data_IF_240294865863
#
_entry.id   IF_240294865863
#
_cell.length_a   1.000
_cell.length_b   1.000
_cell.length_c   1.000
_cell.angle_alpha   90.00
_cell.angle_beta   90.00
_cell.angle_gamma   90.00
#
_symmetry.space_group_name_H-M   'P 1'
#
loop_
_entity.id
_entity.type
_entity.pdbx_description
1 polymer ?
#
# COMPACT_ATOMS: atom_id res chain seq x y z
N UNK A 1 7.04 99.77 -55.65
CA UNK A 1 6.11 98.88 -55.09
C UNK A 1 6.52 97.51 -56.13
N UNK A 2 7.36 96.21 -56.02
CA UNK A 2 7.36 95.28 -54.74
C UNK A 2 6.54 94.26 -54.87
N UNK A 3 6.77 92.90 -55.02
CA UNK A 3 6.55 91.87 -54.86
C UNK A 3 7.33 90.50 -55.94
N UNK A 4 8.15 89.85 -55.30
CA UNK A 4 9.06 88.87 -55.53
C UNK A 4 8.11 87.79 -54.34
N UNK A 5 8.02 86.83 -55.40
CA UNK A 5 7.14 85.50 -54.96
C UNK A 5 8.07 84.41 -54.39
N UNK A 6 8.35 84.27 -53.14
CA UNK A 6 9.20 82.89 -52.73
C UNK A 6 8.56 81.68 -52.22
N UNK A 7 8.89 80.63 -53.03
CA UNK A 7 8.06 79.27 -52.84
C UNK A 7 8.75 78.63 -51.78
N UNK A 8 8.03 78.10 -50.12
CA UNK A 8 8.38 77.35 -49.34
C UNK A 8 8.56 76.16 -49.98
N UNK A 9 9.91 75.49 -49.00
CA UNK A 9 10.19 74.14 -49.25
C UNK A 9 9.25 73.02 -48.88
N UNK A 10 9.30 71.79 -49.71
CA UNK A 10 8.29 70.87 -49.49
C UNK A 10 8.98 69.74 -48.15
N UNK A 11 7.77 69.35 -47.53
CA UNK A 11 7.95 68.66 -46.18
C UNK A 11 8.86 67.01 -47.28
N UNK A 12 9.80 66.23 -46.40
CA UNK A 12 9.96 64.64 -46.63
C UNK A 12 8.62 64.33 -46.56
N UNK A 13 8.15 63.34 -47.45
CA UNK A 13 7.30 62.21 -47.67
C UNK A 13 7.73 60.97 -46.64
N UNK A 14 7.16 60.81 -45.36
CA UNK A 14 7.13 59.41 -44.52
C UNK A 14 6.63 58.06 -44.98
N UNK A 15 7.01 57.54 -46.40
CA UNK A 15 6.29 56.16 -46.44
C UNK A 15 6.39 55.32 -44.75
N UNK A 16 4.92 55.85 -44.99
CA UNK A 16 3.98 54.65 -43.91
C UNK A 16 4.22 53.07 -44.73
N UNK A 17 4.66 52.58 -44.71
CA UNK A 17 4.80 50.68 -44.52
C UNK A 17 3.35 50.46 -44.07
N UNK A 18 2.44 50.27 -45.06
CA UNK A 18 0.99 49.60 -44.58
C UNK A 18 1.30 48.04 -44.19
N UNK A 19 1.15 47.65 -42.67
CA UNK A 19 1.23 46.09 -42.26
C UNK A 19 -0.33 45.81 -43.41
N UNK A 20 -0.34 45.24 -43.61
CA UNK A 20 -1.64 44.18 -44.20
C UNK A 20 -1.63 43.43 -43.08
N UNK A 21 -2.79 43.43 -42.92
CA UNK A 21 -3.37 42.16 -41.37
C UNK A 21 -3.36 40.79 -42.67
N UNK A 22 -2.65 39.83 -42.28
CA UNK A 22 -2.76 38.62 -42.80
C UNK A 22 -4.08 38.22 -43.35
N UNK A 23 -5.13 38.50 -42.76
CA UNK A 23 -6.75 38.50 -43.00
C UNK A 23 -7.16 36.99 -41.90
N UNK A 24 -5.82 36.43 -40.74
CA UNK A 24 -6.58 35.62 -40.09
C UNK A 24 -7.12 36.34 -38.66
N UNK A 25 -8.06 35.97 -38.64
CA UNK A 25 -9.19 36.66 -37.32
C UNK A 25 -8.61 35.80 -36.29
N UNK A 26 -8.62 36.33 -34.78
CA UNK A 26 -7.84 35.70 -33.50
C UNK A 26 -8.63 34.07 -33.73
N UNK A 27 -9.58 34.30 -34.03
CA UNK A 27 -10.64 33.16 -34.08
C UNK A 27 -10.33 32.05 -34.87
N UNK A 28 -9.39 31.95 -36.25
CA UNK A 28 -8.79 31.04 -36.91
C UNK A 28 -7.58 31.09 -35.87
N UNK A 29 -6.64 31.21 -35.60
CA UNK A 29 -5.72 31.36 -35.00
C UNK A 29 -5.67 30.38 -33.41
N UNK A 30 -6.82 31.07 -32.91
CA UNK A 30 -7.32 30.06 -31.64
C UNK A 30 -7.75 28.78 -32.08
N UNK A 31 -8.96 28.37 -33.02
CA UNK A 31 -9.22 27.04 -34.01
C UNK A 31 -7.69 26.19 -34.24
N UNK A 32 -6.90 26.84 -34.58
CA UNK A 32 -5.73 25.81 -35.43
C UNK A 32 -5.32 25.66 -33.93
N UNK A 33 -5.07 26.68 -32.95
CA UNK A 33 -3.78 26.24 -31.57
C UNK A 33 -4.90 25.44 -30.83
N UNK A 34 -5.85 25.21 -30.77
CA UNK A 34 -6.94 24.52 -30.06
C UNK A 34 -6.89 22.84 -30.99
N UNK A 35 -6.77 23.06 -32.30
CA UNK A 35 -6.62 21.46 -32.93
C UNK A 35 -5.46 20.53 -32.53
N UNK A 36 -3.90 21.73 -32.26
CA UNK A 36 -3.11 21.26 -32.29
C UNK A 36 -2.75 20.96 -30.45
N UNK A 37 -3.42 21.71 -29.80
CA UNK A 37 -3.56 21.39 -28.53
C UNK A 37 -4.45 20.28 -27.96
N UNK A 38 -5.19 20.07 -28.81
CA UNK A 38 -6.20 18.92 -28.40
C UNK A 38 -5.89 17.12 -28.33
N UNK A 39 -4.71 17.24 -29.41
CA UNK A 39 -3.78 15.90 -29.60
C UNK A 39 -2.94 15.06 -28.05
N UNK A 40 -2.33 16.61 -27.27
CA UNK A 40 -1.49 16.28 -26.21
C UNK A 40 -2.59 16.40 -25.38
N UNK A 41 -3.63 16.95 -24.75
CA UNK A 41 -4.37 17.07 -24.19
C UNK A 41 -4.73 15.84 -23.62
N UNK A 42 -5.46 14.96 -24.75
CA UNK A 42 -6.35 13.76 -25.01
C UNK A 42 -4.94 12.98 -24.90
N UNK A 43 -3.86 12.76 -24.98
CA UNK A 43 -3.07 11.83 -24.86
C UNK A 43 -2.46 12.11 -23.39
N UNK A 44 -2.60 13.02 -22.70
CA UNK A 44 -2.39 13.67 -20.95
C UNK A 44 -3.42 13.02 -20.54
N UNK A 45 -4.90 13.19 -21.26
CA UNK A 45 -6.31 12.72 -20.34
C UNK A 45 -6.34 10.91 -19.94
N UNK A 46 -5.40 10.50 -21.47
CA UNK A 46 -5.42 8.97 -21.22
C UNK A 46 -4.23 8.49 -20.32
N UNK A 47 -3.34 9.29 -20.41
CA UNK A 47 -2.19 9.07 -18.90
C UNK A 47 -2.98 8.94 -18.15
N UNK A 48 -3.44 10.45 -17.26
CA UNK A 48 -3.97 10.63 -16.30
C UNK A 48 -5.14 9.71 -15.86
N UNK A 49 -5.63 9.40 -16.44
CA UNK A 49 -7.19 8.05 -16.51
C UNK A 49 -6.16 6.62 -16.50
N UNK A 50 -5.28 6.15 -16.86
CA UNK A 50 -4.57 5.05 -16.68
C UNK A 50 -4.02 5.45 -15.87
N UNK A 51 -3.68 6.35 -15.25
CA UNK A 51 -2.79 6.16 -13.50
C UNK A 51 -3.71 6.30 -12.61
N UNK A 52 -4.59 6.82 -12.82
CA UNK A 52 -6.08 6.40 -11.91
C UNK A 52 -6.92 5.55 -11.92
N UNK A 53 -6.67 5.05 -13.06
CA UNK A 53 -7.38 3.45 -12.61
C UNK A 53 -6.50 2.64 -12.62
N UNK A 54 -4.45 2.59 -12.75
CA UNK A 54 -3.65 1.49 -12.08
C UNK A 54 -3.98 1.77 -10.55
N UNK A 55 -3.75 2.64 -10.05
CA UNK A 55 -4.56 3.58 -8.82
C UNK A 55 -5.45 2.49 -7.89
N UNK A 56 -6.65 2.53 -8.64
CA UNK A 56 -7.54 2.13 -8.13
C UNK A 56 -7.32 0.86 -7.94
N UNK A 57 -6.75 -0.21 -8.81
CA UNK A 57 -6.45 -1.61 -8.86
C UNK A 57 -5.54 -1.85 -8.61
N UNK A 58 -4.94 -1.17 -7.74
CA UNK A 58 -3.26 -1.34 -6.94
C UNK A 58 -4.01 -2.13 -5.67
N UNK A 59 -3.33 -3.09 -5.46
CA UNK A 59 -3.90 -3.73 -4.19
C UNK A 59 -3.26 -2.63 -2.89
N UNK A 60 -3.81 -1.87 -2.09
CA UNK A 60 -3.36 -1.91 -1.41
C UNK A 60 -2.27 -2.80 -0.13
N UNK A 61 -0.71 -2.79 -0.36
CA UNK A 61 -0.23 -3.44 0.39
C UNK A 61 -0.05 -2.77 1.71
N UNK A 62 -0.19 -3.31 2.82
CA UNK A 62 0.83 -3.07 3.85
C UNK A 62 2.06 -3.30 4.12
N UNK A 63 2.76 -2.65 5.22
CA UNK A 63 4.09 -3.11 5.79
C UNK A 63 4.30 -3.26 6.98
N UNK A 64 3.10 -3.79 7.53
CA UNK A 64 3.06 -4.16 9.22
C UNK A 64 3.62 -5.37 8.77
N UNK A 65 4.75 -5.82 9.46
CA UNK A 65 5.01 -7.31 9.96
C UNK A 65 3.90 -8.33 10.09
N UNK A 66 3.86 -9.34 9.58
CA UNK A 66 2.67 -10.44 9.73
C UNK A 66 1.25 -9.99 9.41
N UNK A 67 1.02 -9.12 8.84
CA UNK A 67 -0.26 -8.45 8.12
C UNK A 67 -0.71 -9.57 6.66
N UNK A 68 -1.59 -9.95 6.64
CA UNK A 68 -1.94 -10.96 5.29
C UNK A 68 -2.05 -10.11 4.44
N UNK A 69 -1.84 -8.83 4.48
CA UNK A 69 -2.06 -7.78 3.03
C UNK A 69 -0.29 -7.24 2.81
N UNK A 70 0.81 -7.58 3.14
CA UNK A 70 1.86 -7.62 3.41
C UNK A 70 2.80 -8.65 2.57
N UNK A 71 3.31 -8.38 1.22
CA UNK A 71 3.77 -8.90 0.50
C UNK A 71 5.15 -9.18 0.72
N UNK A 72 5.93 -8.28 1.83
CA UNK A 72 7.06 -8.50 2.27
C UNK A 72 7.82 -9.79 2.93
N UNK A 73 9.06 -9.94 2.67
CA UNK A 73 9.87 -11.25 3.57
C UNK A 73 9.40 -11.41 5.15
N UNK A 74 8.79 -10.34 6.11
CA UNK A 74 8.19 -10.00 7.20
C UNK A 74 6.75 -10.49 6.89
N UNK A 75 6.02 -10.18 6.28
CA UNK A 75 4.49 -9.94 6.52
C UNK A 75 3.71 -11.79 5.69
N UNK A 76 2.40 -11.72 6.17
CA UNK A 76 1.85 -12.93 6.07
C UNK A 76 1.14 -13.46 4.54
N UNK A 77 1.11 -12.53 3.50
CA UNK A 77 0.18 -12.31 2.24
C UNK A 77 0.46 -13.90 1.70
N UNK A 78 1.76 -14.73 1.67
CA UNK A 78 1.40 -15.78 0.91
C UNK A 78 0.90 -16.86 1.32
N UNK A 79 1.04 -16.72 3.02
CA UNK A 79 0.04 -17.67 3.95
C UNK A 79 -1.40 -17.68 3.91
N UNK A 80 -1.88 -16.04 3.78
CA UNK A 80 -3.09 -15.77 4.08
C UNK A 80 -3.96 -16.36 2.17
N UNK A 81 -2.71 -16.22 1.36
CA UNK A 81 -3.24 -16.49 0.02
C UNK A 81 -3.31 -18.51 -0.24
N UNK A 82 -2.30 -19.10 0.33
CA UNK A 82 -2.62 -20.78 0.66
C UNK A 82 -4.02 -20.96 1.56
N UNK A 83 -3.89 -20.00 2.92
CA UNK A 83 -5.13 -20.68 3.51
C UNK A 83 -6.30 -19.95 2.76
N UNK A 84 -6.65 -19.48 1.82
CA UNK A 84 -8.06 -19.01 1.14
C UNK A 84 -8.08 -20.16 -0.42
N UNK A 85 -7.02 -20.62 -0.87
CA UNK A 85 -6.83 -21.53 -1.62
C UNK A 85 -7.68 -22.82 -1.16
N UNK A 86 -7.18 -23.35 0.48
CA UNK A 86 -7.73 -24.10 1.09
C UNK A 86 -9.27 -23.76 1.00
N UNK A 87 -9.42 -22.80 0.94
CA UNK A 87 -11.31 -22.34 1.51
C UNK A 87 -11.16 -21.59 2.92
N UNK A 88 -10.67 -21.17 3.71
CA UNK A 88 -10.34 -20.59 4.97
C UNK A 88 -10.13 -18.89 4.42
N UNK A 89 -11.25 -18.43 4.97
CA UNK A 89 -11.44 -17.04 4.90
C UNK A 89 -10.61 -16.01 5.91
N UNK A 90 -9.70 -15.54 5.78
CA UNK A 90 -8.40 -14.31 6.48
C UNK A 90 -9.44 -13.73 6.64
N UNK A 91 -9.92 -12.55 8.05
CA UNK A 91 -10.16 -11.33 8.34
C UNK A 91 -9.02 -10.63 9.18
N UNK A 92 -8.60 -9.82 8.30
CA UNK A 92 -7.59 -8.82 9.05
C UNK A 92 -8.65 -7.71 10.32
N UNK A 93 -8.06 -7.71 11.09
CA UNK A 93 -8.62 -6.81 12.13
C UNK A 93 -7.46 -6.49 12.94
N UNK A 94 -8.06 -4.70 13.67
CA UNK A 94 -6.95 -4.26 14.23
C UNK A 94 -7.59 -4.08 15.88
N UNK A 95 -8.58 -4.24 15.78
CA UNK A 95 -8.76 -4.26 17.46
C UNK A 95 -9.71 -5.78 18.18
N UNK A 96 -9.09 -5.79 19.25
CA UNK A 96 -9.97 -7.10 19.93
C UNK A 96 -11.23 -6.64 19.89
N UNK A 97 -12.14 -6.04 19.99
CA UNK A 97 -13.61 -5.69 20.24
C UNK A 97 -13.86 -6.65 18.92
N UNK A 98 -13.15 -5.88 17.21
CA UNK A 98 -13.70 -6.97 15.88
C UNK A 98 -13.24 -8.02 15.63
N UNK A 99 -12.23 -8.81 16.61
CA UNK A 99 -11.66 -9.77 16.69
C UNK A 99 -12.65 -10.93 17.41
N UNK A 100 -13.29 -10.70 19.03
CA UNK A 100 -14.15 -10.87 19.62
C UNK A 100 -15.45 -10.85 18.81
N UNK A 101 -15.93 -9.97 18.31
CA UNK A 101 -17.13 -10.21 17.38
C UNK A 101 -17.46 -11.51 16.18
N UNK A 102 -16.05 -11.15 15.61
CA UNK A 102 -16.28 -12.40 14.46
C UNK A 102 -15.91 -13.66 15.13
N UNK A 103 -15.39 -13.80 16.40
CA UNK A 103 -14.88 -15.08 16.93
C UNK A 103 -16.26 -15.50 17.80
N UNK A 104 -17.38 -15.53 16.81
CA UNK A 104 -18.89 -15.84 17.71
C UNK A 104 -18.81 -17.02 16.91
N UNK A 105 -18.44 -18.40 16.86
CA UNK A 105 -18.41 -19.48 16.23
C UNK A 105 -17.10 -20.16 16.44
N UNK A 106 -16.84 -21.58 15.58
CA UNK A 106 -15.64 -22.07 14.78
C UNK A 106 -14.51 -21.39 14.56
N UNK A 107 -13.80 -20.58 15.07
CA UNK A 107 -13.02 -19.76 14.80
C UNK A 107 -11.56 -19.56 15.18
N UNK A 108 -10.71 -19.56 14.62
CA UNK A 108 -9.06 -19.54 14.65
C UNK A 108 -8.74 -17.82 15.17
N UNK A 109 -8.31 -17.61 16.44
CA UNK A 109 -7.55 -15.89 16.27
C UNK A 109 -6.48 -16.00 16.55
N UNK A 110 -5.49 -15.46 15.68
CA UNK A 110 -4.01 -15.28 15.41
C UNK A 110 -3.66 -13.92 15.88
N UNK A 111 -3.30 -13.62 17.04
CA UNK A 111 -2.31 -12.40 18.03
C UNK A 111 -0.92 -12.41 17.27
N UNK A 112 -0.55 -11.39 16.27
CA UNK A 112 0.40 -11.09 15.94
C UNK A 112 1.10 -10.55 16.89
N UNK A 113 1.01 -9.91 17.86
CA UNK A 113 1.61 -8.54 18.72
C UNK A 113 0.89 -8.77 19.71
N UNK A 114 1.36 -9.18 20.80
CA UNK A 114 0.72 -9.05 22.33
C UNK A 114 1.12 -8.35 23.24
N UNK A 115 2.51 -7.52 22.90
CA UNK A 115 2.92 -6.49 23.25
C UNK A 115 2.01 -5.18 23.91
N UNK A 116 0.61 -5.03 22.34
CA UNK A 116 -0.18 -4.22 22.95
C UNK A 116 -1.47 -4.69 23.52
N UNK A 117 -1.59 -5.98 24.08
CA UNK A 117 -2.93 -6.64 24.25
C UNK A 117 -2.55 -6.59 25.87
N UNK A 118 -3.63 -5.97 26.32
CA UNK A 118 -4.27 -6.13 28.12
C UNK A 118 -4.90 -7.64 28.63
N UNK A 119 -4.36 -7.61 29.70
CA UNK A 119 -4.84 -8.75 30.32
C UNK A 119 -6.56 -8.90 29.78
N UNK A 120 -7.46 -7.81 30.49
CA UNK A 120 -8.60 -7.74 30.04
C UNK A 120 -8.96 -8.13 28.81
N UNK A 121 -8.00 -7.75 27.70
CA UNK A 121 -8.44 -7.74 26.26
C UNK A 121 -8.02 -9.59 25.80
N UNK A 122 -7.01 -9.93 26.60
CA UNK A 122 -6.87 -11.36 26.56
C UNK A 122 -8.06 -12.25 26.71
N UNK A 123 -8.53 -11.61 28.22
CA UNK A 123 -9.46 -12.80 28.27
C UNK A 123 -10.99 -12.84 27.72
N UNK A 124 -11.41 -11.68 27.44
CA UNK A 124 -12.36 -11.44 26.19
C UNK A 124 -11.96 -12.47 24.80
N UNK A 125 -10.90 -12.62 24.40
CA UNK A 125 -10.69 -13.38 23.47
C UNK A 125 -10.68 -14.98 23.95
N UNK A 126 -9.85 -15.11 25.23
CA UNK A 126 -10.61 -16.27 25.64
C UNK A 126 -11.82 -17.32 25.99
N UNK A 127 -12.48 -16.07 26.27
CA UNK A 127 -14.13 -15.67 26.51
C UNK A 127 -14.83 -16.39 25.21
N UNK A 128 -14.18 -15.97 24.44
CA UNK A 128 -15.04 -16.62 22.73
C UNK A 128 -14.78 -17.60 22.75
N UNK A 129 -14.46 -18.50 23.18
CA UNK A 129 -14.39 -20.22 22.99
C UNK A 129 -13.04 -20.52 21.74
N UNK A 130 -12.67 -19.74 20.83
CA UNK A 130 -12.10 -19.85 19.65
C UNK A 130 -10.44 -19.94 19.91
N UNK A 131 -10.42 -20.94 19.12
CA UNK A 131 -8.31 -21.49 19.33
C UNK A 131 -7.73 -20.00 18.82
N UNK A 132 -6.81 -19.69 20.27
CA UNK A 132 -6.50 -18.69 20.43
C UNK A 132 -4.90 -19.37 19.61
N UNK A 133 -4.19 -18.45 18.44
CA UNK A 133 -2.92 -18.68 18.44
C UNK A 133 -1.99 -17.17 18.80
N UNK A 134 -0.65 -17.39 19.59
CA UNK A 134 -0.13 -16.25 20.03
C UNK A 134 0.87 -16.36 19.25
N UNK A 135 1.65 -15.32 18.70
CA UNK A 135 3.09 -15.53 17.92
C UNK A 135 3.98 -14.64 18.93
N UNK A 136 4.93 -14.85 19.83
CA UNK A 136 5.58 -14.07 20.23
C UNK A 136 4.93 -13.72 21.65
N UNK A 137 4.57 -14.80 22.90
CA UNK A 137 3.22 -13.99 23.83
C UNK A 137 4.59 -13.33 24.70
N UNK A 138 4.13 -11.83 25.24
CA UNK A 138 4.52 -11.61 25.96
C UNK A 138 4.35 -12.27 27.63
N UNK A 139 5.40 -12.93 28.83
CA UNK A 139 5.05 -13.24 29.48
C UNK A 139 3.40 -13.64 30.48
N UNK A 140 2.85 -12.27 30.68
CA UNK A 140 1.97 -12.09 31.24
C UNK A 140 1.05 -13.18 30.81
N UNK A 141 1.06 -12.49 29.12
CA UNK A 141 0.00 -12.96 28.43
C UNK A 141 0.18 -14.78 27.76
N UNK A 142 1.50 -15.12 27.95
CA UNK A 142 1.41 -16.32 28.13
C UNK A 142 0.97 -17.16 29.44
N UNK A 143 1.66 -16.85 30.77
CA UNK A 143 1.25 -17.13 31.94
C UNK A 143 -0.72 -17.00 32.34
N UNK A 144 -1.33 -15.93 31.77
CA UNK A 144 -2.75 -16.01 31.59
C UNK A 144 -3.59 -16.70 30.43
N UNK A 145 -2.66 -17.30 29.97
CA UNK A 145 -3.00 -18.42 28.53
C UNK A 145 -3.18 -19.76 28.94
N UNK A 146 -2.12 -20.03 29.73
CA UNK A 146 -1.90 -20.96 29.68
C UNK A 146 -1.88 -22.16 31.38
N UNK A 147 -2.49 -21.10 31.86
CA UNK A 147 -2.86 -21.52 33.15
C UNK A 147 -1.80 -21.88 34.12
N UNK A 148 -0.36 -21.46 33.43
CA UNK A 148 0.52 -21.51 34.25
C UNK A 148 1.37 -22.50 33.95
N UNK A 149 0.84 -23.61 33.28
CA UNK A 149 1.53 -24.97 32.41
C UNK A 149 2.75 -24.76 31.94
N UNK A 150 3.23 -23.66 31.34
CA UNK A 150 4.20 -23.22 30.06
C UNK A 150 5.20 -22.50 31.04
N UNK A 151 6.39 -23.66 31.09
CA UNK A 151 7.57 -22.79 31.21
C UNK A 151 8.21 -22.58 30.93
N UNK A 152 9.07 -21.39 30.90
CA UNK A 152 10.12 -20.59 29.98
C UNK A 152 11.25 -21.98 30.11
N UNK A 153 11.12 -21.79 28.63
CA UNK A 153 12.66 -22.29 28.09
C UNK A 153 13.64 -21.67 27.40
N UNK A 154 14.84 -21.27 28.24
CA UNK A 154 16.00 -20.81 27.63
C UNK A 154 17.10 -21.59 26.65
N UNK A 155 17.26 -21.59 25.93
CA UNK A 155 18.28 -22.43 24.75
C UNK A 155 19.15 -21.54 24.06
N UNK A 156 20.16 -21.53 24.56
CA UNK A 156 21.55 -20.56 23.63
C UNK A 156 22.01 -20.90 22.63
N UNK A 157 21.25 -22.26 21.61
CA UNK A 157 22.16 -22.36 20.68
C UNK A 157 21.25 -22.26 19.65
N UNK A 158 22.15 -21.88 18.72
CA UNK A 158 22.39 -22.25 16.81
C UNK A 158 22.40 -23.51 16.55
N UNK A 159 22.45 -24.52 17.06
CA UNK A 159 22.64 -25.92 17.39
C UNK A 159 21.53 -26.30 16.19
N UNK A 160 22.09 -27.34 15.06
CA UNK A 160 21.02 -27.94 13.99
C UNK A 160 20.55 -29.01 15.06
N UNK A 161 18.81 -29.24 14.93
CA UNK A 161 18.33 -30.07 15.42
C UNK A 161 17.86 -31.10 14.73
N UNK A 162 18.32 -32.05 14.64
CA UNK A 162 17.63 -33.55 14.08
C UNK A 162 16.25 -33.65 14.20
N UNK A 163 15.37 -34.37 13.54
CA UNK A 163 14.00 -34.59 13.74
C UNK A 163 13.80 -35.77 15.17
N UNK A 164 13.56 -35.46 16.07
CA UNK A 164 12.98 -36.40 17.13
C UNK A 164 11.77 -37.31 17.01
N UNK A 165 10.79 -37.27 15.88
CA UNK A 165 9.65 -37.69 15.61
C UNK A 165 9.64 -38.63 13.96
N UNK A 166 8.99 -39.74 13.67
CA UNK A 166 8.99 -40.61 12.75
C UNK A 166 8.04 -39.86 11.56
N UNK A 167 8.04 -38.60 11.77
CA UNK A 167 6.85 -37.66 10.62
C UNK A 167 8.14 -37.79 9.31
N UNK A 168 7.73 -38.15 8.22
CA UNK A 168 8.73 -38.39 6.83
C UNK A 168 8.76 -36.74 6.39
N UNK A 169 8.19 -35.42 6.45
CA UNK A 169 8.56 -34.33 6.49
C UNK A 169 9.98 -33.82 7.29
N UNK A 170 9.50 -34.32 8.46
CA UNK A 170 10.64 -33.77 9.80
C UNK A 170 11.82 -34.64 9.18
N UNK A 171 11.42 -36.00 8.90
CA UNK A 171 12.98 -36.86 8.53
C UNK A 171 13.64 -36.49 7.16
N UNK A 172 12.92 -35.69 5.97
CA UNK A 172 13.27 -35.72 5.33
C UNK A 172 14.01 -33.86 4.87
N UNK A 173 13.31 -32.98 6.29
CA UNK A 173 14.08 -31.85 6.98
C UNK A 173 15.83 -31.95 7.46
N UNK A 174 15.69 -33.16 7.70
CA UNK A 174 17.05 -34.15 8.29
C UNK A 174 17.26 -33.10 9.79
N UNK A 175 18.55 -31.94 9.46
CA UNK A 175 18.78 -30.86 10.30
C UNK A 175 18.33 -29.28 10.80
N UNK A 176 17.69 -28.85 11.38
CA UNK A 176 17.63 -27.01 11.24
C UNK A 176 18.15 -26.56 12.56
N UNK A 177 18.30 -25.26 11.75
CA UNK A 177 18.48 -24.12 13.00
C UNK A 177 17.54 -23.17 13.09
N UNK A 178 16.87 -22.97 14.29
CA UNK A 178 15.82 -22.07 14.88
C UNK A 178 16.79 -20.83 15.02
N UNK A 179 16.48 -20.12 14.39
CA UNK A 179 17.34 -18.74 14.57
C UNK A 179 16.24 -17.84 15.30
N UNK A 180 15.23 -17.60 15.75
CA UNK A 180 14.35 -17.44 16.72
C UNK A 180 14.88 -16.64 17.53
N UNK A 181 14.18 -15.53 17.75
CA UNK A 181 14.43 -14.47 18.67
C UNK A 181 13.27 -15.01 19.55
N UNK A 182 13.58 -15.62 21.30
CA UNK A 182 12.67 -15.57 22.34
C UNK A 182 12.96 -15.03 23.15
#
# INVERSE_FOLDING_TARGET
MTGTTGTPPRAPVQNRTSVVGDGTTARSRARTRWRAARWPLAVLAVVVLGGVLASLLTPRTSQIPLAPDNPDDGGARAVAQILGDRGVEVHYVRTTADAVRRAAGPATVLVTSTHLVEAPQVQALLDTGADLVLVDPVWDVLDLTSDGTVEPAFTSQDAPRAASCPDPDATAAERIVSGGRG
#
